data_IF_676927069033
#
_entry.id   IF_676927069033
#
_cell.length_a   1.000
_cell.length_b   1.000
_cell.length_c   1.000
_cell.angle_alpha   90.00
_cell.angle_beta   90.00
_cell.angle_gamma   90.00
#
_symmetry.space_group_name_H-M   'P 1'
#
loop_
_entity.id
_entity.type
_entity.pdbx_description
1 polymer ?
#
# COMPACT_ATOMS: atom_id res chain seq x y z
N UNK A 1 -5.79 -2.40 -9.61
CA UNK A 1 -5.63 -2.39 -8.37
C UNK A 1 -5.26 -1.13 -7.72
N UNK A 2 -6.07 -0.48 -7.02
CA UNK A 2 -6.09 0.79 -5.99
C UNK A 2 -6.05 0.43 -4.42
N UNK A 3 -5.15 1.21 -3.93
CA UNK A 3 -4.61 0.76 -2.27
C UNK A 3 -4.24 1.97 -2.20
N UNK A 4 -5.21 2.44 -0.67
CA UNK A 4 -4.49 3.37 0.34
C UNK A 4 -3.76 3.01 0.98
N UNK A 5 -2.57 4.08 1.61
CA UNK A 5 -1.69 3.96 2.45
C UNK A 5 -2.09 4.81 4.09
N UNK A 6 -2.25 4.84 5.16
CA UNK A 6 -2.84 5.35 6.25
C UNK A 6 -2.12 6.39 6.25
N UNK A 7 -2.64 7.85 6.85
CA UNK A 7 -1.44 9.18 7.51
C UNK A 7 -0.85 7.94 8.49
N UNK A 8 0.58 8.95 8.30
CA UNK A 8 1.24 8.42 9.18
C UNK A 8 0.89 9.40 10.14
N UNK A 9 0.60 10.67 10.60
CA UNK A 9 0.36 11.02 11.64
C UNK A 9 -1.01 10.36 12.13
N UNK A 10 -1.82 10.57 13.40
CA UNK A 10 -2.82 10.56 14.18
C UNK A 10 -3.67 11.77 13.55
N UNK A 11 -4.85 11.19 13.05
CA UNK A 11 -5.54 11.73 12.48
C UNK A 11 -7.25 11.77 13.55
N UNK A 12 -7.97 13.02 13.58
CA UNK A 12 -9.11 13.01 14.01
C UNK A 12 -10.19 11.93 13.31
N UNK A 13 -10.91 11.24 13.75
CA UNK A 13 -12.20 10.48 13.43
C UNK A 13 -11.29 9.68 12.49
N UNK A 14 -10.57 9.20 12.74
CA UNK A 14 -9.53 7.87 11.23
C UNK A 14 -9.84 7.36 11.44
N UNK A 15 -10.67 6.30 12.16
CA UNK A 15 -11.60 5.11 12.41
C UNK A 15 -12.54 5.47 11.35
N UNK A 16 -13.35 6.16 11.38
CA UNK A 16 -14.47 6.60 10.64
C UNK A 16 -14.19 7.17 9.18
N UNK A 17 -13.04 7.79 8.97
CA UNK A 17 -12.27 7.92 7.78
C UNK A 17 -12.21 6.75 7.33
N UNK A 18 -11.36 5.78 7.40
CA UNK A 18 -10.96 4.33 7.20
C UNK A 18 -12.53 3.18 7.21
N UNK A 19 -13.90 3.50 7.70
CA UNK A 19 -14.83 3.05 7.66
C UNK A 19 -15.65 3.49 6.22
N UNK A 20 -15.57 4.44 6.11
CA UNK A 20 -15.62 5.24 5.03
C UNK A 20 -14.95 5.10 3.46
N UNK A 21 -14.18 5.18 3.75
CA UNK A 21 -13.32 4.49 2.34
C UNK A 21 -13.30 3.33 1.91
N UNK A 22 -13.59 2.34 2.85
CA UNK A 22 -13.77 1.12 2.54
C UNK A 22 -15.58 0.76 2.00
N UNK A 23 -16.27 1.87 2.52
CA UNK A 23 -17.75 2.06 2.43
C UNK A 23 -17.90 2.31 0.87
N UNK A 24 -16.77 3.55 0.42
CA UNK A 24 -16.55 3.45 -0.93
C UNK A 24 -16.13 2.53 -1.75
N UNK A 25 -15.50 1.56 -1.50
CA UNK A 25 -15.29 0.27 -2.49
C UNK A 25 -13.42 0.92 -2.36
N UNK A 26 -13.07 1.00 -1.15
CA UNK A 26 -11.48 0.78 -1.04
C UNK A 26 -11.06 -0.65 -1.36
N UNK A 27 -10.39 -0.83 -2.17
CA UNK A 27 -9.47 -2.48 -2.75
C UNK A 27 -8.95 -3.16 -1.16
N UNK A 28 -7.86 -2.28 -1.08
CA UNK A 28 -7.36 -2.50 0.26
C UNK A 28 -6.38 -1.33 1.02
N UNK A 29 -6.37 -1.64 1.92
CA UNK A 29 -5.96 -0.70 3.12
C UNK A 29 -4.43 -1.11 3.39
N UNK A 30 -3.44 -0.41 3.38
CA UNK A 30 -2.52 -0.72 4.24
C UNK A 30 -1.97 0.32 5.38
N UNK A 31 -1.85 -0.61 6.14
CA UNK A 31 -2.00 0.14 7.59
C UNK A 31 -0.66 0.22 8.40
N UNK A 32 -0.38 1.62 8.26
CA UNK A 32 1.17 2.05 8.70
C UNK A 32 0.85 2.83 9.64
N UNK A 33 1.21 2.77 10.68
CA UNK A 33 1.57 4.05 12.13
C UNK A 33 2.86 3.37 12.63
N UNK A 34 3.96 4.71 12.25
CA UNK A 34 4.84 4.34 12.95
C UNK A 34 5.19 4.52 14.31
N UNK A 35 4.65 5.65 15.02
CA UNK A 35 3.94 6.05 16.09
C UNK A 35 3.50 4.85 17.23
N UNK A 36 2.61 4.19 16.24
CA UNK A 36 2.06 3.30 17.24
C UNK A 36 2.41 1.79 18.06
N UNK A 37 2.30 1.78 19.35
CA UNK A 37 2.83 0.23 19.44
C UNK A 37 1.42 -0.79 19.12
N UNK A 38 1.82 -1.92 19.71
CA UNK A 38 0.74 -3.10 19.11
C UNK A 38 -0.33 -3.10 19.74
N UNK A 39 -1.03 -2.03 20.90
CA UNK A 39 -2.06 -2.09 21.39
C UNK A 39 -2.77 -0.97 20.82
N UNK A 40 -1.90 -0.11 20.57
CA UNK A 40 -2.71 1.07 19.78
C UNK A 40 -2.91 0.81 18.23
N UNK A 41 -1.77 -0.44 17.50
CA UNK A 41 -2.69 -1.09 16.51
C UNK A 41 -4.39 -1.80 17.04
N UNK A 42 -3.83 -2.58 17.71
CA UNK A 42 -4.92 -3.39 18.26
C UNK A 42 -6.44 -3.00 18.66
N UNK A 43 -6.12 -1.78 19.17
CA UNK A 43 -7.09 -0.84 19.40
C UNK A 43 -7.85 -0.01 18.17
N UNK A 44 -7.29 0.30 16.78
CA UNK A 44 -7.73 1.13 16.03
C UNK A 44 -8.26 -0.32 15.04
N UNK A 45 -7.65 -1.43 15.06
CA UNK A 45 -7.90 -2.41 14.41
C UNK A 45 -9.78 -3.36 15.17
N UNK A 46 -9.78 -2.97 15.63
CA UNK A 46 -11.65 -3.47 16.43
C UNK A 46 -12.41 -2.54 16.71
N UNK A 47 -11.68 -1.13 15.93
CA UNK A 47 -12.43 0.22 15.70
C UNK A 47 -13.62 -0.16 14.42
N UNK A 48 -12.06 -0.84 13.76
CA UNK A 48 -12.68 -1.30 12.03
C UNK A 48 -13.40 -1.81 11.79
N UNK A 49 -14.80 -2.33 11.06
CA UNK A 49 -15.52 -3.14 10.65
C UNK A 49 -14.74 -4.89 10.23
N UNK A 50 -15.32 -5.69 11.46
CA UNK A 50 -14.18 -6.38 10.46
C UNK A 50 -14.78 -7.01 9.37
N UNK A 51 -15.94 -6.91 8.33
CA UNK A 51 -16.36 -7.16 7.37
C UNK A 51 -14.99 -6.41 6.10
N UNK A 52 -14.02 -5.46 6.82
CA UNK A 52 -13.22 -5.09 5.76
C UNK A 52 -11.49 -5.55 6.43
N UNK A 53 -11.36 -6.61 7.52
CA UNK A 53 -10.56 -6.81 7.97
C UNK A 53 -9.57 -7.80 6.54
N UNK A 54 -10.15 -8.69 5.56
CA UNK A 54 -9.58 -9.27 4.80
C UNK A 54 -9.48 -8.04 3.25
N UNK A 55 -9.19 -6.85 3.61
CA UNK A 55 -8.43 -5.78 2.85
C UNK A 55 -7.26 -5.20 3.47
N UNK A 56 -7.30 -5.27 4.88
CA UNK A 56 -6.11 -4.85 5.37
C UNK A 56 -4.74 -5.67 5.45
N UNK A 57 -3.92 -4.50 4.98
CA UNK A 57 -1.96 -4.90 4.51
C UNK A 57 -1.78 -4.41 6.22
N UNK A 58 -0.97 -4.75 6.93
CA UNK A 58 -0.39 -4.33 7.77
C UNK A 58 0.58 -4.33 7.33
N UNK A 59 1.93 -3.46 8.19
CA UNK A 59 3.13 -2.85 7.90
C UNK A 59 3.86 -3.55 9.08
N UNK A 60 3.64 -3.14 10.54
CA UNK A 60 4.18 -3.37 11.55
C UNK A 60 3.12 -4.58 12.25
N UNK A 61 3.82 -5.17 13.57
CA UNK A 61 2.84 -6.05 14.32
C UNK A 61 2.39 -7.32 13.69
N UNK A 62 3.10 -7.98 13.09
CA UNK A 62 2.70 -8.69 11.75
C UNK A 62 1.89 -9.65 12.60
N UNK A 63 2.11 -10.11 14.15
CA UNK A 63 1.38 -11.38 15.04
C UNK A 63 -0.09 -10.62 14.28
N UNK A 64 -0.45 -9.67 14.63
CA UNK A 64 -1.86 -8.92 14.48
C UNK A 64 -2.37 -9.46 13.06
N UNK A 65 -2.01 -9.73 12.13
CA UNK A 65 -2.40 -10.54 11.15
C UNK A 65 -3.03 -11.53 11.19
N UNK A 66 -2.74 -12.62 11.93
CA UNK A 66 -2.90 -13.69 12.50
C UNK A 66 -4.59 -13.61 13.30
N UNK A 67 -4.25 -12.64 14.14
CA UNK A 67 -5.20 -12.03 15.31
C UNK A 67 -6.60 -11.70 14.77
N UNK A 68 -6.71 -11.24 13.74
CA UNK A 68 -7.51 -10.63 13.20
C UNK A 68 -8.27 -10.75 11.75
N UNK A 69 -7.19 -11.67 11.36
CA UNK A 69 -7.46 -12.21 9.74
C UNK A 69 -7.74 -11.60 9.11
N UNK A 70 -6.74 -10.73 8.67
CA UNK A 70 -6.04 -9.63 7.80
C UNK A 70 -5.83 -10.18 6.27
N UNK A 71 -5.82 -9.17 5.20
CA UNK A 71 -5.86 -9.76 4.14
C UNK A 71 -4.15 -10.52 4.09
N UNK A 72 -3.02 -9.37 4.85
CA UNK A 72 -1.71 -10.28 5.30
C UNK A 72 -0.80 -9.19 5.49
N UNK A 73 0.33 -9.26 4.97
CA UNK A 73 1.71 -8.40 6.08
C UNK A 73 2.70 -7.55 4.65
N UNK A 74 2.75 -6.88 4.86
CA UNK A 74 3.39 -5.71 4.20
C UNK A 74 4.89 -5.56 4.51
N UNK A 75 6.09 -6.36 3.92
CA UNK A 75 7.46 -5.63 4.46
C UNK A 75 7.96 -4.28 4.12
N UNK A 76 8.50 -3.88 4.74
CA UNK A 76 9.15 -2.24 4.40
C UNK A 76 10.81 -2.77 3.47
N UNK A 77 11.34 -2.38 3.20
CA UNK A 77 12.36 -2.29 2.70
C UNK A 77 13.58 -2.60 3.58
N UNK A 78 14.03 -2.17 4.16
CA UNK A 78 14.96 -1.96 5.30
C UNK A 78 14.32 -3.57 6.28
N UNK A 79 13.16 -3.65 6.59
CA UNK A 79 12.68 -4.86 7.47
C UNK A 79 13.19 -5.79 6.64
N UNK A 80 12.49 -5.89 5.12
CA UNK A 80 12.93 -6.74 4.54
C UNK A 80 14.33 -7.35 3.97
N UNK A 81 15.24 -6.35 3.88
CA UNK A 81 16.89 -6.81 3.90
C UNK A 81 16.99 -7.22 5.57
N UNK A 82 17.05 -6.82 6.25
CA UNK A 82 17.31 -7.29 7.76
C UNK A 82 17.32 -9.03 7.85
N UNK A 83 15.74 -9.08 7.03
CA UNK A 83 15.46 -10.88 7.46
C UNK A 83 16.97 -11.83 6.64
N UNK A 84 17.94 -11.09 5.89
CA UNK A 84 18.91 -11.58 4.67
C UNK A 84 17.91 -13.25 4.53
N UNK A 85 18.85 -14.55 5.27
CA UNK A 85 18.62 -15.88 4.87
C UNK A 85 17.38 -16.08 5.28
N UNK A 86 16.76 -15.53 6.09
CA UNK A 86 15.67 -16.13 6.77
C UNK A 86 14.11 -15.18 5.92
N UNK A 87 14.12 -14.04 4.89
CA UNK A 87 13.26 -13.71 4.23
C UNK A 87 12.41 -14.97 3.84
N UNK A 88 12.75 -15.89 3.07
CA UNK A 88 11.67 -16.99 2.47
C UNK A 88 11.11 -17.19 3.56
N UNK A 89 11.41 -18.36 4.70
CA UNK A 89 10.90 -18.70 5.74
C UNK A 89 9.74 -17.84 6.29
N UNK A 90 10.27 -16.24 6.62
CA UNK A 90 9.33 -15.71 7.28
C UNK A 90 8.34 -15.51 6.04
N UNK A 91 8.42 -15.00 4.59
CA UNK A 91 7.30 -14.88 4.02
C UNK A 91 6.31 -16.65 3.51
N UNK A 92 6.97 -17.42 4.09
CA UNK A 92 6.44 -19.09 3.78
C UNK A 92 5.59 -19.20 5.00
N UNK A 93 5.45 -18.61 5.81
CA UNK A 93 5.45 -18.62 7.34
C UNK A 93 3.80 -17.73 7.06
N UNK A 94 3.32 -17.26 6.19
CA UNK A 94 2.28 -16.44 6.31
C UNK A 94 2.03 -16.71 5.53
N UNK A 95 2.28 -17.20 4.07
CA UNK A 95 1.36 -17.63 2.69
C UNK A 95 1.13 -18.99 3.07
N UNK A 96 1.62 -20.12 3.79
CA UNK A 96 1.40 -21.12 4.06
C UNK A 96 0.35 -21.14 4.96
N UNK A 97 -0.63 -19.92 5.48
CA UNK A 97 -1.38 -19.79 6.09
C UNK A 97 -2.80 -18.89 5.41
N UNK A 98 -2.18 -18.35 4.08
CA UNK A 98 -3.54 -18.28 3.27
C UNK A 98 -3.53 -16.65 3.46
N UNK A 99 -2.19 -16.03 4.00
CA UNK A 99 -2.30 -14.34 4.00
C UNK A 99 -1.21 -14.00 2.58
N UNK A 100 -1.98 -12.72 2.52
CA UNK A 100 -0.79 -12.56 1.48
C UNK A 100 0.60 -11.43 1.59
N UNK A 101 1.48 -11.26 0.93
CA UNK A 101 2.85 -10.85 1.14
C UNK A 101 3.19 -9.40 0.16
N UNK A 102 3.25 -8.48 0.43
CA UNK A 102 4.25 -8.08 -0.13
C UNK A 102 5.54 -7.26 0.23
N UNK A 103 5.76 -7.17 -0.53
CA UNK A 103 7.11 -5.64 -0.48
C UNK A 103 7.46 -4.39 -1.26
N UNK A 104 7.99 -3.56 -0.34
CA UNK A 104 8.63 -1.86 -0.93
C UNK A 104 9.97 -2.37 -1.00
N UNK A 105 10.44 -1.56 -2.22
CA UNK A 105 11.13 -1.30 -3.15
C UNK A 105 11.00 -0.07 -3.95
N UNK A 106 13.19 0.56 -3.44
CA UNK A 106 13.16 1.62 -4.33
C UNK A 106 14.01 1.41 -5.46
N UNK A 107 14.29 0.27 -6.07
CA UNK A 107 15.04 0.07 -7.19
C UNK A 107 14.41 -1.30 -8.07
N UNK A 108 13.86 -0.83 -9.73
CA UNK A 108 13.21 -1.74 -10.05
C UNK A 108 13.86 -2.83 -10.31
N UNK A 109 15.66 -2.34 -10.56
CA UNK A 109 16.10 -4.23 -10.96
C UNK A 109 16.54 -4.75 -9.47
N UNK A 110 16.33 -4.41 -8.63
CA UNK A 110 16.25 -5.17 -7.61
C UNK A 110 15.12 -5.50 -6.69
N UNK A 111 13.90 -5.33 -7.21
CA UNK A 111 12.53 -5.66 -7.73
C UNK A 111 12.59 -6.49 -8.42
N UNK A 112 12.97 -6.73 -9.83
CA UNK A 112 13.25 -7.62 -10.97
C UNK A 112 14.03 -9.29 -10.00
N UNK A 113 15.00 -8.91 -9.83
CA UNK A 113 15.84 -10.05 -9.71
C UNK A 113 15.41 -10.58 -7.73
N UNK A 114 14.51 -9.79 -7.14
CA UNK A 114 13.79 -11.06 -6.19
C UNK A 114 13.54 -11.89 -6.32
N UNK A 115 13.66 -13.14 -5.58
CA UNK A 115 13.56 -14.21 -5.89
C UNK A 115 12.17 -14.35 -5.16
N UNK A 116 12.01 -13.77 -4.30
CA UNK A 116 10.73 -13.93 -3.10
C UNK A 116 9.19 -13.75 -4.06
N UNK A 117 8.66 -14.54 -3.88
CA UNK A 117 7.37 -14.43 -4.55
C UNK A 117 5.63 -14.04 -4.02
N UNK A 118 6.17 -12.31 -3.88
CA UNK A 118 5.58 -11.30 -3.68
C UNK A 118 4.05 -11.60 -3.96
N UNK A 119 2.62 -10.97 -3.64
CA UNK A 119 1.82 -11.25 -4.31
C UNK A 119 1.42 -10.19 -5.32
N UNK A 120 2.27 -8.69 -4.79
CA UNK A 120 2.53 -7.63 -5.79
C UNK A 120 3.85 -6.98 -4.82
N UNK A 121 4.27 -6.03 -5.30
CA UNK A 121 5.55 -4.90 -5.18
C UNK A 121 5.07 -3.62 -5.36
N UNK A 122 5.49 -2.60 -3.76
CA UNK A 122 5.63 -1.41 -4.02
C UNK A 122 6.42 -0.78 -4.61
N UNK A 123 6.53 0.11 -5.45
CA UNK A 123 7.27 0.58 -6.28
C UNK A 123 7.90 2.46 -6.15
N UNK A 124 8.32 2.63 -5.39
CA UNK A 124 8.54 4.09 -5.06
C UNK A 124 9.73 5.26 -5.17
N UNK A 125 10.04 6.64 -5.27
CA UNK A 125 8.48 7.09 -5.59
C UNK A 125 8.45 7.17 -7.27
N UNK A 126 7.47 6.85 -7.56
CA UNK A 126 7.38 7.18 -8.91
C UNK A 126 7.23 8.52 -9.40
N UNK A 127 6.49 9.50 -9.09
CA UNK A 127 6.82 10.92 -9.06
C UNK A 127 7.38 11.72 -7.96
N UNK A 128 7.48 13.06 -8.29
CA UNK A 128 8.33 13.61 -7.11
C UNK A 128 7.18 14.21 -5.89
N UNK A 129 7.32 13.99 -4.76
CA UNK A 129 6.72 14.35 -3.53
C UNK A 129 6.79 16.15 -3.43
N UNK A 130 5.07 16.76 -3.86
CA UNK A 130 5.19 18.09 -3.67
C UNK A 130 5.27 18.18 -2.43
N UNK A 131 5.45 17.39 -1.34
CA UNK A 131 5.25 17.42 0.31
C UNK A 131 6.83 17.20 1.29
N UNK A 132 7.44 16.20 0.09
CA UNK A 132 8.41 15.81 0.57
C UNK A 132 9.57 16.03 0.03
N UNK A 133 10.38 17.27 0.08
CA UNK A 133 11.25 18.04 -0.24
C UNK A 133 12.61 17.21 -0.45
N UNK A 134 13.02 16.72 -2.23
CA UNK A 134 14.45 16.08 -1.99
C UNK A 134 13.55 14.56 -2.61
N UNK A 135 12.30 14.30 -2.82
CA UNK A 135 11.81 13.20 -3.26
C UNK A 135 11.81 13.54 -4.73
N UNK A 136 12.77 12.79 -5.91
CA UNK A 136 12.89 13.10 -7.10
C UNK A 136 12.06 11.89 -7.50
N UNK A 137 11.09 12.05 -8.16
CA UNK A 137 10.40 10.76 -9.11
C UNK A 137 11.05 10.73 -9.97
N UNK A 138 11.59 9.22 -9.95
CA UNK A 138 12.40 8.50 -10.68
C UNK A 138 11.50 7.44 -12.18
N UNK A 139 10.03 7.90 -12.27
CA UNK A 139 9.14 7.76 -13.15
C UNK A 139 10.00 6.21 -14.02
N UNK A 140 10.06 5.17 -13.29
CA UNK A 140 10.24 4.02 -13.83
C UNK A 140 9.71 3.35 -15.06
N UNK A 141 10.32 3.22 -16.29
CA UNK A 141 9.39 2.04 -17.03
C UNK A 141 9.55 0.77 -16.62
N UNK A 142 8.14 -0.06 -15.92
CA UNK A 142 8.59 -1.38 -15.47
C UNK A 142 7.58 -2.17 -16.11
N UNK A 143 7.33 -1.92 -18.00
CA UNK A 143 6.70 -2.95 -18.54
C UNK A 143 7.34 -4.18 -18.80
N UNK A 144 9.05 -3.91 -18.90
CA UNK A 144 9.77 -5.18 -18.93
C UNK A 144 9.57 -6.47 -17.90
N UNK A 145 9.06 -6.00 -16.91
CA UNK A 145 9.30 -6.71 -15.37
C UNK A 145 7.76 -6.89 -15.68
N UNK A 146 8.02 -9.07 -15.13
CA UNK A 146 6.72 -9.87 -15.29
C UNK A 146 6.25 -9.92 -13.86
N UNK A 147 6.31 -8.78 -13.21
CA UNK A 147 5.57 -9.06 -11.92
C UNK A 147 4.51 -7.69 -11.61
N UNK A 148 3.32 -8.04 -10.18
CA UNK A 148 3.19 -7.41 -10.27
C UNK A 148 3.79 -6.22 -9.40
N UNK A 149 3.45 -4.97 -10.10
CA UNK A 149 4.09 -3.66 -9.51
C UNK A 149 2.87 -2.62 -9.19
N UNK A 150 2.81 -2.21 -7.70
CA UNK A 150 1.94 -0.82 -7.82
C UNK A 150 2.92 0.28 -7.49
N UNK A 151 2.45 1.41 -8.82
CA UNK A 151 3.19 2.67 -8.43
C UNK A 151 2.90 3.40 -7.18
N UNK A 152 3.88 4.38 -6.99
CA UNK A 152 3.74 4.83 -5.41
C UNK A 152 4.09 6.22 -5.19
N UNK A 153 4.02 7.56 -4.29
CA UNK A 153 5.02 8.00 -4.55
C UNK A 153 4.18 9.69 -6.11
N UNK A 154 3.24 10.46 -5.18
CA UNK A 154 3.09 11.85 -6.54
C UNK A 154 1.53 10.96 -7.22
N UNK A 155 0.97 10.47 -6.95
CA UNK A 155 -0.19 9.66 -7.48
C UNK A 155 -1.47 10.20 -7.14
N UNK A 156 -2.05 10.68 -8.03
CA UNK A 156 -3.20 11.47 -8.55
C UNK A 156 -3.94 11.42 -9.31
N UNK A 157 -4.95 12.76 -9.46
CA UNK A 157 -6.11 12.17 -10.35
C UNK A 157 -5.19 12.33 -12.19
N UNK A 158 -4.55 13.36 -12.15
CA UNK A 158 -3.45 14.04 -13.38
C UNK A 158 -2.06 12.88 -13.66
N UNK A 159 -1.89 12.13 -12.97
CA UNK A 159 -0.72 11.31 -13.15
C UNK A 159 -1.49 9.80 -12.84
N UNK A 160 -2.47 9.03 -12.87
CA UNK A 160 -2.84 8.41 -13.30
C UNK A 160 -2.35 7.77 -14.68
N UNK A 161 -2.37 8.24 -15.38
CA UNK A 161 -2.65 8.04 -16.90
C UNK A 161 -1.16 7.55 -17.19
N UNK A 162 -0.27 8.46 -16.71
CA UNK A 162 0.86 8.23 -16.77
C UNK A 162 1.69 6.77 -15.82
N UNK A 163 1.56 6.77 -14.66
CA UNK A 163 1.60 5.68 -13.99
C UNK A 163 1.30 4.14 -14.86
N UNK A 164 -0.09 3.98 -15.78
CA UNK A 164 -0.41 3.05 -16.00
C UNK A 164 0.65 3.01 -17.63
N UNK A 165 1.11 4.23 -18.48
CA UNK A 165 1.39 4.34 -19.55
C UNK A 165 3.07 3.39 -18.97
N UNK A 166 3.54 3.40 -17.67
CA UNK A 166 4.78 3.14 -17.39
C UNK A 166 4.79 1.29 -17.11
N UNK A 167 3.76 1.06 -17.25
CA UNK A 167 3.56 -0.69 -17.09
C UNK A 167 3.23 -1.14 -15.56
N UNK A 168 2.76 -0.13 -14.35
CA UNK A 168 2.07 -0.40 -13.54
C UNK A 168 0.84 -1.11 -13.45
N UNK A 169 0.49 -2.02 -12.74
CA UNK A 169 -0.17 -3.16 -12.61
C UNK A 169 -1.54 -2.15 -11.64
N UNK A 170 -0.87 -0.94 -10.64
CA UNK A 170 -1.95 -0.32 -9.68
C UNK A 170 -1.37 1.12 -9.31
N UNK A 171 -2.19 1.36 -8.23
CA UNK A 171 -1.67 2.65 -8.24
C UNK A 171 -2.05 2.42 -6.17
N UNK A 172 -0.52 3.23 -5.54
CA UNK A 172 -0.43 3.46 -3.96
C UNK A 172 -1.01 4.93 -3.87
N UNK A 173 -2.18 5.54 -3.30
CA UNK A 173 -2.12 6.59 -2.99
C UNK A 173 -2.33 7.06 -0.92
N UNK A 174 -1.21 8.11 -1.10
CA UNK A 174 -1.27 8.57 0.57
C UNK A 174 -1.56 10.02 0.19
N UNK A 175 -0.85 11.09 0.16
CA UNK A 175 -0.75 12.62 -0.71
C UNK A 175 -2.32 12.57 -0.78
N UNK A 176 -2.38 12.43 -2.29
CA UNK A 176 -3.47 12.59 -2.81
C UNK A 176 -4.96 12.28 -1.93
N UNK A 177 -5.10 11.33 -1.13
CA UNK A 177 -6.09 11.31 -0.15
C UNK A 177 -6.18 12.05 1.01
N UNK A 178 -4.89 11.93 1.64
CA UNK A 178 -4.71 12.73 2.92
C UNK A 178 -4.55 13.99 3.35
N UNK A 179 -3.91 14.34 2.24
CA UNK A 179 -3.67 15.97 2.21
C UNK A 179 -4.41 16.86 1.68
N UNK A 180 -5.96 16.49 1.54
CA UNK A 180 -6.90 17.70 1.23
C UNK A 180 -8.18 17.48 2.42
N UNK A 181 -8.53 18.57 2.10
CA UNK A 181 -9.88 19.23 2.86
C UNK A 181 -10.61 17.96 3.45
N UNK A 182 -11.12 16.98 2.29
CA UNK A 182 -12.07 16.27 2.01
C UNK A 182 -11.58 14.91 1.48
N UNK A 183 -10.86 13.93 2.45
CA UNK A 183 -10.74 12.68 2.09
C UNK A 183 -11.09 11.61 1.38
N UNK A 184 -12.43 11.80 1.33
CA UNK A 184 -13.23 10.81 1.27
C UNK A 184 -13.85 11.31 -0.32
N UNK A 185 -14.08 12.54 -0.66
CA UNK A 185 -13.93 12.72 -2.00
C UNK A 185 -12.87 13.01 -2.74
N UNK A 186 -11.88 12.99 -2.48
CA UNK A 186 -10.55 13.10 -2.89
C UNK A 186 -10.45 11.30 -3.27
N UNK A 187 -10.40 10.68 -2.53
CA UNK A 187 -10.85 9.19 -2.85
C UNK A 187 -11.77 8.55 -3.83
N UNK A 188 -12.72 9.13 -3.74
CA UNK A 188 -13.77 8.80 -5.08
C UNK A 188 -13.14 9.61 -5.92
N UNK A 189 -12.36 10.25 -6.31
CA UNK A 189 -11.79 10.93 -7.63
C UNK A 189 -11.03 10.24 -8.38
N UNK A 190 -9.90 10.31 -7.32
CA UNK A 190 -8.76 9.12 -7.83
C UNK A 190 -9.49 7.87 -7.95
N UNK A 191 -10.18 7.19 -7.18
CA UNK A 191 -11.39 6.17 -7.92
C UNK A 191 -11.94 6.25 -9.24
N UNK A 192 -12.47 6.78 -9.67
CA UNK A 192 -12.94 7.32 -10.67
C UNK A 192 -12.29 7.58 -12.05
N UNK A 193 -11.12 8.43 -11.72
CA UNK A 193 -10.19 8.50 -12.56
C UNK A 193 -9.62 7.13 -13.32
N UNK A 194 -9.11 6.70 -12.20
CA UNK A 194 -8.49 5.28 -11.98
C UNK A 194 -9.58 3.95 -12.83
N UNK A 195 -10.71 4.19 -12.81
CA UNK A 195 -11.61 3.09 -13.34
C UNK A 195 -11.91 3.71 -14.70
N UNK A 196 -11.78 4.80 -15.14
CA UNK A 196 -12.00 5.59 -16.25
C UNK A 196 -10.39 5.03 -17.34
N UNK A 197 -9.23 5.12 -16.93
CA UNK A 197 -8.20 4.56 -17.75
C UNK A 197 -7.92 2.93 -17.65
N UNK A 198 -8.61 2.32 -16.58
CA UNK A 198 -8.51 0.76 -16.19
C UNK A 198 -9.81 0.13 -17.48
N UNK A 199 -10.74 0.39 -17.89
CA UNK A 199 -11.38 0.20 -18.57
C UNK A 199 -11.54 0.30 -20.19
N UNK A 200 -10.73 0.90 -20.26
CA UNK A 200 -10.14 1.21 -21.77
C UNK A 200 -9.33 -0.21 -22.40
#
# INVERSE_FOLDING_TARGET
MLLVITSEQELENEVTLLNQLFSKGLEVLHLRKPSFDIEQYRALLKEIKSEFYSRIMIHENHELCKEFNLKGIHLQEQPRIDLEDNLKSYTDSYKSKGFKVSSSFHDPEVLNSSKIDFDYHLLSPVFSSISKKGYEGKGFDVNHIQKKIIGMGGVNETTIPDVLKLGYYGIGVLGGVWNTENPIESFKEIKRHYGEETTK
#
